data_IF_757334904431
#
_entry.id   IF_757334904431
#
_cell.length_a   1.000
_cell.length_b   1.000
_cell.length_c   1.000
_cell.angle_alpha   90.00
_cell.angle_beta   90.00
_cell.angle_gamma   90.00
#
_symmetry.space_group_name_H-M   'P 1'
#
loop_
_entity.id
_entity.type
_entity.pdbx_description
1 polymer ?
#
# COMPACT_ATOMS: atom_id res chain seq x y z
N UNK A 1 -23.69 -9.01 -3.27
CA UNK A 1 -22.62 -8.37 -1.78
C UNK A 1 -21.85 -9.62 -1.27
N UNK A 2 -20.59 -9.72 -2.12
CA UNK A 2 -19.91 -10.77 -1.58
C UNK A 2 -18.96 -10.20 -0.30
N UNK A 3 -19.69 -11.45 0.58
CA UNK A 3 -18.63 -11.38 1.75
C UNK A 3 -17.06 -11.37 2.04
N UNK A 4 -16.72 -10.32 2.68
CA UNK A 4 -15.31 -9.61 1.80
C UNK A 4 -14.76 -10.84 3.59
N UNK A 5 -14.63 -11.74 3.66
CA UNK A 5 -14.05 -12.27 5.16
C UNK A 5 -12.67 -11.36 5.21
N UNK A 6 -12.46 -10.01 6.45
CA UNK A 6 -11.71 -9.81 6.87
C UNK A 6 -10.80 -10.74 7.52
N UNK A 7 -9.72 -11.48 7.20
CA UNK A 7 -8.80 -12.25 7.45
C UNK A 7 -7.90 -11.44 8.51
N UNK A 8 -7.08 -11.68 9.44
CA UNK A 8 -6.57 -11.04 10.08
C UNK A 8 -5.43 -10.32 9.95
N UNK A 9 -4.41 -9.45 10.23
CA UNK A 9 -3.22 -8.70 10.05
C UNK A 9 -2.38 -10.12 9.66
N UNK A 10 -1.30 -10.12 8.87
CA UNK A 10 -0.30 -10.85 9.46
C UNK A 10 1.38 -9.97 10.18
N UNK A 11 1.78 -10.14 11.11
CA UNK A 11 2.71 -9.58 11.56
C UNK A 11 4.11 -8.36 10.48
N UNK A 12 4.59 -7.92 11.09
CA UNK A 12 5.60 -7.52 10.17
C UNK A 12 6.52 -8.63 9.95
N UNK A 13 6.72 -9.19 10.95
CA UNK A 13 7.86 -10.80 10.85
C UNK A 13 7.45 -11.35 10.37
N UNK A 14 5.81 -11.65 9.92
CA UNK A 14 5.22 -13.05 9.07
C UNK A 14 5.53 -12.04 7.30
N UNK A 15 4.90 -10.92 7.61
CA UNK A 15 5.60 -10.25 5.99
C UNK A 15 7.00 -10.23 5.68
N UNK A 16 8.19 -10.20 6.46
CA UNK A 16 9.35 -10.92 6.18
C UNK A 16 9.65 -11.93 5.91
N UNK A 17 9.07 -12.98 6.76
CA UNK A 17 9.43 -14.15 6.47
C UNK A 17 8.77 -14.28 4.85
N UNK A 18 7.58 -13.77 4.49
CA UNK A 18 7.09 -14.01 3.30
C UNK A 18 7.46 -13.42 1.80
N UNK A 19 8.52 -12.35 2.09
CA UNK A 19 9.23 -11.86 1.22
C UNK A 19 10.62 -12.79 1.48
N UNK A 20 11.40 -13.29 2.24
CA UNK A 20 12.02 -14.06 1.81
C UNK A 20 12.00 -15.66 1.22
N UNK A 21 11.07 -15.96 1.85
CA UNK A 21 10.74 -17.20 1.02
C UNK A 21 10.05 -17.15 -0.74
N UNK A 22 9.59 -15.94 -0.54
CA UNK A 22 9.32 -15.41 -1.78
C UNK A 22 10.56 -15.26 -2.96
N UNK A 23 11.59 -14.76 -2.60
CA UNK A 23 13.50 -14.59 -2.79
C UNK A 23 13.68 -16.59 -2.89
N UNK A 24 13.39 -17.19 -2.28
CA UNK A 24 14.11 -18.39 -2.45
C UNK A 24 13.45 -19.27 -3.20
N UNK A 25 12.12 -19.13 -3.24
CA UNK A 25 10.88 -19.48 -4.44
C UNK A 25 11.72 -18.75 -5.82
N UNK A 26 12.22 -18.37 -6.22
CA UNK A 26 13.16 -17.76 -7.64
C UNK A 26 11.65 -16.91 -7.97
N UNK A 27 11.09 -16.66 -6.82
CA UNK A 27 9.90 -15.22 -7.31
C UNK A 27 8.69 -16.07 -8.02
N UNK A 28 8.72 -17.10 -7.27
CA UNK A 28 7.32 -18.24 -7.72
C UNK A 28 6.30 -17.98 -6.61
N UNK A 29 5.04 -17.39 -7.00
CA UNK A 29 4.38 -17.20 -5.61
C UNK A 29 3.81 -18.53 -5.21
N UNK A 30 3.44 -19.19 -6.05
CA UNK A 30 2.80 -20.70 -5.87
C UNK A 30 3.93 -21.44 -4.89
N UNK A 31 4.96 -21.48 -5.59
CA UNK A 31 6.21 -22.09 -4.91
C UNK A 31 6.70 -21.37 -3.45
N UNK A 32 6.25 -20.30 -3.37
CA UNK A 32 6.51 -19.36 -2.06
C UNK A 32 5.33 -20.04 -1.24
N UNK A 33 4.20 -20.30 -1.72
CA UNK A 33 3.13 -20.76 -0.36
C UNK A 33 3.29 -22.06 0.11
N UNK A 34 4.14 -23.00 -1.08
CA UNK A 34 4.09 -24.01 -1.04
C UNK A 34 5.16 -24.28 0.20
N UNK A 35 6.27 -23.74 0.41
CA UNK A 35 7.51 -23.68 1.13
C UNK A 35 7.33 -23.03 2.41
N UNK A 36 6.38 -22.11 2.95
CA UNK A 36 5.68 -21.11 3.90
C UNK A 36 4.97 -22.34 4.69
N UNK A 37 3.85 -23.04 4.08
CA UNK A 37 3.44 -24.23 4.84
C UNK A 37 3.89 -25.31 5.21
N UNK A 38 5.05 -25.67 4.70
CA UNK A 38 6.13 -26.94 4.82
C UNK A 38 7.30 -25.86 6.08
N UNK A 39 7.50 -24.81 6.00
CA UNK A 39 7.72 -24.61 7.29
C UNK A 39 7.77 -24.37 8.42
N UNK A 40 6.32 -23.57 8.07
CA UNK A 40 5.45 -23.18 9.28
C UNK A 40 3.94 -23.78 9.52
N UNK A 41 4.06 -25.32 9.69
CA UNK A 41 2.95 -26.00 9.30
C UNK A 41 1.75 -25.78 10.71
N UNK A 42 2.40 -25.03 11.62
CA UNK A 42 1.29 -25.05 12.49
C UNK A 42 0.90 -23.33 12.61
N UNK A 43 1.26 -22.69 11.62
CA UNK A 43 0.41 -21.25 11.52
C UNK A 43 -0.40 -20.90 10.23
N UNK A 44 -0.42 -20.00 10.01
CA UNK A 44 -1.82 -19.49 9.11
C UNK A 44 -1.12 -19.55 7.74
N UNK A 45 -1.84 -20.08 6.73
CA UNK A 45 -1.24 -20.27 5.62
C UNK A 45 -1.61 -18.66 4.59
N UNK A 46 -0.56 -17.85 4.36
CA UNK A 46 -0.96 -16.88 3.40
C UNK A 46 -1.19 -17.57 1.68
N UNK A 47 -2.13 -16.57 1.12
CA UNK A 47 -2.09 -17.10 -0.46
C UNK A 47 -1.60 -16.53 -1.15
N UNK A 48 -1.10 -17.65 -1.93
CA UNK A 48 0.01 -17.11 -3.30
C UNK A 48 0.26 -15.96 -3.56
N UNK A 49 -0.91 -15.11 -3.73
CA UNK A 49 -0.87 -13.49 -4.27
C UNK A 49 -0.26 -12.52 -2.91
N UNK A 50 -0.36 -12.80 -2.07
CA UNK A 50 0.37 -12.33 -0.78
C UNK A 50 1.81 -12.29 -0.84
N UNK A 51 2.62 -13.08 -1.20
CA UNK A 51 4.05 -13.11 -1.83
C UNK A 51 4.18 -11.80 -2.78
N UNK A 52 3.49 -12.02 -3.77
CA UNK A 52 3.90 -10.85 -4.84
C UNK A 52 3.46 -9.82 -4.43
N UNK A 53 2.50 -9.48 -3.57
CA UNK A 53 2.25 -7.58 -2.88
C UNK A 53 3.18 -7.55 -1.73
N UNK A 54 3.46 -8.00 -1.28
CA UNK A 54 4.42 -7.76 0.06
C UNK A 54 6.04 -7.53 -0.59
N UNK A 55 6.71 -8.22 -1.87
CA UNK A 55 7.40 -7.76 -2.55
C UNK A 55 7.44 -6.47 -3.34
N UNK A 56 6.12 -6.32 -4.07
CA UNK A 56 5.42 -5.19 -4.82
C UNK A 56 5.76 -4.25 -3.70
N UNK A 57 5.36 -4.09 -2.29
CA UNK A 57 5.05 -2.87 -1.44
C UNK A 57 6.53 -2.52 -0.94
N UNK A 58 7.57 -3.73 -1.01
CA UNK A 58 9.03 -3.08 -0.74
C UNK A 58 9.91 -1.89 -2.07
N UNK A 59 9.48 -2.85 -2.68
CA UNK A 59 10.01 -2.55 -3.73
C UNK A 59 8.99 -0.78 -4.29
N UNK A 60 8.15 -0.39 -3.95
CA UNK A 60 7.41 0.95 -3.80
C UNK A 60 7.67 1.86 -2.28
N UNK A 61 8.65 1.01 -1.77
CA UNK A 61 9.39 1.94 -0.40
C UNK A 61 8.14 1.39 0.33
N UNK A 62 7.15 1.23 0.86
CA UNK A 62 6.15 0.77 1.56
C UNK A 62 6.33 -0.66 2.49
N UNK A 63 5.93 -0.56 3.56
CA UNK A 63 5.68 -1.53 4.49
C UNK A 63 4.33 -2.42 4.42
N UNK A 64 4.44 -3.79 4.13
CA UNK A 64 2.80 -4.06 3.66
C UNK A 64 2.26 -3.93 5.24
N UNK A 65 0.44 -3.55 4.65
CA UNK A 65 -0.15 -3.39 5.86
C UNK A 65 -1.23 -3.35 5.29
N UNK A 66 -2.43 -3.98 6.76
CA UNK A 66 -3.75 -4.52 6.03
C UNK A 66 -4.29 -3.40 6.04
N UNK A 67 -4.23 -2.28 5.78
CA UNK A 67 -5.29 -1.12 5.32
C UNK A 67 -5.00 -0.63 4.02
N UNK A 68 -5.97 -1.38 2.94
CA UNK A 68 -5.82 -1.31 1.27
C UNK A 68 -5.51 0.82 1.61
N UNK A 69 -4.29 0.63 1.16
CA UNK A 69 -3.71 2.15 0.63
C UNK A 69 -4.97 2.53 0.12
N UNK A 70 -5.79 3.87 0.74
CA UNK A 70 -6.24 4.76 -0.24
C UNK A 70 -5.85 5.09 -0.84
N UNK A 71 -6.32 5.93 -2.15
CA UNK A 71 -5.64 6.52 -2.98
C UNK A 71 -4.51 7.08 -2.68
N UNK A 72 -3.47 7.07 -3.13
CA UNK A 72 -2.52 7.66 -3.34
C UNK A 72 -2.30 9.56 -2.24
N UNK A 73 -2.21 9.44 -1.26
CA UNK A 73 -2.22 10.64 -0.52
C UNK A 73 -0.84 11.62 -0.69
N UNK A 74 -0.13 10.96 -0.69
CA UNK A 74 0.82 11.65 -1.44
C UNK A 74 1.26 12.31 -2.38
N UNK A 75 0.76 12.02 -4.00
CA UNK A 75 0.88 12.44 -5.20
C UNK A 75 -0.39 13.80 -5.00
N UNK A 76 -1.59 13.92 -4.01
CA UNK A 76 -2.10 15.08 -3.98
C UNK A 76 -1.63 16.13 -3.29
N UNK A 77 -0.84 15.36 -2.07
CA UNK A 77 -0.29 16.43 -1.18
C UNK A 77 0.83 17.44 -2.24
N UNK A 78 1.80 17.09 -3.09
CA UNK A 78 2.85 17.84 -3.74
C UNK A 78 2.03 18.55 -4.36
N UNK A 79 1.21 17.66 -5.44
CA UNK A 79 0.55 19.11 -6.58
C UNK A 79 0.21 20.11 -5.99
N UNK A 80 -0.61 19.65 -4.48
CA UNK A 80 -1.62 20.97 -3.90
C UNK A 80 -0.12 22.20 -3.04
N UNK A 81 0.75 21.47 -2.77
CA UNK A 81 1.48 21.99 -2.10
C UNK A 81 2.41 22.91 -3.29
N UNK A 82 2.88 22.53 -4.38
CA UNK A 82 3.24 23.28 -5.58
C UNK A 82 2.42 24.39 -6.34
N UNK A 83 1.18 23.54 -6.57
CA UNK A 83 0.06 24.82 -6.40
C UNK A 83 0.49 26.42 -5.43
N UNK A 84 0.53 25.70 -4.43
CA UNK A 84 0.61 27.03 -3.11
C UNK A 84 1.88 27.68 -3.57
N UNK A 85 2.95 27.07 -3.52
CA UNK A 85 4.29 27.74 -3.83
C UNK A 85 4.68 28.26 -4.92
N UNK A 86 3.61 28.01 -6.34
CA UNK A 86 3.94 29.24 -7.40
C UNK A 86 2.92 30.08 -7.09
N UNK A 87 1.87 30.36 -6.41
CA UNK A 87 1.33 31.31 -6.59
C UNK A 87 0.27 31.29 -4.89
N UNK A 88 1.18 32.13 -3.61
CA UNK A 88 0.81 31.82 -2.79
C UNK A 88 -1.44 32.61 -2.20
N UNK A 89 -1.51 33.18 -3.06
CA UNK A 89 -2.69 33.73 -3.12
C UNK A 89 -3.76 32.95 -3.88
N UNK A 90 -3.86 31.93 -3.95
CA UNK A 90 -4.42 31.07 -5.15
C UNK A 90 -5.11 30.42 -4.30
N UNK A 91 -6.34 30.67 -4.24
CA UNK A 91 -7.52 29.80 -3.44
C UNK A 91 -7.83 28.22 -3.32
N UNK A 92 -8.30 27.70 -2.38
CA UNK A 92 -8.14 26.22 -2.45
C UNK A 92 -9.24 26.01 -3.54
N UNK A 93 -10.13 26.81 -4.03
CA UNK A 93 -11.21 26.43 -4.95
C UNK A 93 -10.80 26.92 -6.16
N UNK A 94 -9.61 27.10 -6.46
CA UNK A 94 -8.80 27.28 -7.69
C UNK A 94 -7.59 26.71 -8.05
N UNK A 95 -7.19 25.83 -6.53
CA UNK A 95 -6.37 24.56 -6.73
C UNK A 95 -6.84 23.36 -7.56
N UNK A 96 -8.87 23.31 -6.60
CA UNK A 96 -9.50 21.79 -7.36
C UNK A 96 -9.89 22.09 -8.73
N UNK A 97 -9.82 23.68 -9.41
CA UNK A 97 -10.69 23.78 -10.38
C UNK A 97 -9.01 23.35 -11.65
N UNK A 98 -8.16 23.48 -11.00
CA UNK A 98 -6.65 23.02 -11.82
C UNK A 98 -6.32 21.69 -12.06
N UNK A 99 -6.34 20.93 -10.37
CA UNK A 99 -5.50 19.72 -10.20
C UNK A 99 -6.69 18.47 -10.65
N UNK A 100 -8.11 19.04 -10.15
CA UNK A 100 -9.28 18.07 -9.75
C UNK A 100 -9.17 17.48 -8.11
N UNK A 101 -8.26 17.70 -7.37
CA UNK A 101 -7.99 17.63 -6.12
C UNK A 101 -9.38 18.25 -5.30
N UNK A 102 -10.16 17.18 -4.24
CA UNK A 102 -11.03 18.22 -3.55
C UNK A 102 -10.88 19.37 -2.42
N UNK A 103 -12.03 19.63 -2.25
CA UNK A 103 -11.35 21.04 -1.39
C UNK A 103 -10.92 20.50 0.09
N UNK A 104 -11.70 19.02 0.27
CA UNK A 104 -11.23 19.29 2.08
C UNK A 104 -9.97 17.94 1.94
N UNK A 105 -9.56 17.43 0.67
CA UNK A 105 -7.57 16.92 0.64
C UNK A 105 -7.08 18.26 0.82
N UNK A 106 -7.47 19.36 -0.28
CA UNK A 106 -6.75 20.63 -0.67
C UNK A 106 -6.47 21.06 1.43
N UNK A 107 -7.51 21.39 1.98
CA UNK A 107 -7.65 21.45 3.16
C UNK A 107 -6.74 21.28 4.18
N UNK A 108 -6.85 19.59 4.29
CA UNK A 108 -5.91 18.68 5.23
C UNK A 108 -4.64 18.87 4.59
N UNK A 109 -4.10 19.10 3.23
CA UNK A 109 -2.53 19.32 3.14
C UNK A 109 -2.02 20.49 3.54
N UNK A 110 -3.01 21.57 3.63
CA UNK A 110 -2.66 23.30 3.72
C UNK A 110 -2.51 23.31 5.34
N UNK A 111 -3.09 22.55 6.03
CA UNK A 111 -2.98 22.90 7.48
C UNK A 111 -1.54 22.61 8.34
#
# INVERSE_FOLDING_TARGET
>A
MANRRVFPAYTQREYAEMHLIYGEAGQSSRAAATFYRERFPNRRHPHHEMFTRVHNSYMEGRLPSQRGDGRPQVADEDIVLQEREQDPTTSVRAILRRTGIPQSTVHSVLK
#
